data_IF_090083680575
#
_entry.id   IF_090083680575
#
_cell.length_a   1.000
_cell.length_b   1.000
_cell.length_c   1.000
_cell.angle_alpha   90.00
_cell.angle_beta   90.00
_cell.angle_gamma   90.00
#
_symmetry.space_group_name_H-M   'P 1'
#
loop_
_entity.id
_entity.type
_entity.pdbx_description
1 polymer ?
#
# COMPACT_ATOMS: atom_id res chain seq x y z
N UNK A 1 0.75 32.72 -7.43
CA UNK A 1 1.25 32.12 -7.46
C UNK A 1 1.08 30.61 -6.70
N UNK A 2 -0.18 31.04 -6.31
CA UNK A 2 -0.55 29.70 -5.80
C UNK A 2 -1.05 28.34 -6.60
N UNK A 3 -2.00 29.40 -7.76
CA UNK A 3 -2.52 27.80 -8.77
C UNK A 3 -1.46 26.94 -9.66
N UNK A 4 0.32 27.56 -9.59
CA UNK A 4 1.15 26.42 -10.38
C UNK A 4 1.55 25.58 -9.06
N UNK A 5 0.88 25.76 -8.39
CA UNK A 5 1.29 24.50 -7.32
C UNK A 5 0.99 23.02 -7.14
N UNK A 6 -0.52 23.18 -7.65
CA UNK A 6 -1.28 22.03 -8.25
C UNK A 6 -1.81 21.91 -9.77
N UNK A 7 -1.31 22.44 -10.62
CA UNK A 7 -0.98 22.32 -12.08
C UNK A 7 0.19 20.83 -12.14
N UNK A 8 0.98 20.62 -11.56
CA UNK A 8 2.09 19.23 -11.92
C UNK A 8 1.32 18.19 -11.64
N UNK A 9 0.73 18.11 -10.15
CA UNK A 9 0.12 16.69 -9.67
C UNK A 9 -1.35 16.64 -10.91
N UNK A 10 -1.66 17.42 -11.10
CA UNK A 10 -3.09 17.13 -12.18
C UNK A 10 -2.28 16.48 -13.04
N UNK A 11 -0.98 17.58 -13.93
CA UNK A 11 -0.74 17.08 -15.51
C UNK A 11 -0.22 15.85 -15.14
N UNK A 12 0.16 15.22 -14.12
CA UNK A 12 0.78 13.77 -14.02
C UNK A 12 -0.33 12.77 -13.88
N UNK A 13 -1.19 12.98 -13.40
CA UNK A 13 -2.48 12.30 -13.08
C UNK A 13 -3.19 11.78 -14.51
N UNK A 14 -2.93 13.15 -15.56
CA UNK A 14 -3.51 12.99 -17.31
C UNK A 14 -2.69 12.71 -18.05
N UNK A 15 -1.39 12.62 -17.44
CA UNK A 15 -0.01 11.93 -18.39
C UNK A 15 -0.51 10.25 -18.34
N UNK A 16 -0.50 10.15 -16.53
CA UNK A 16 -0.74 8.61 -16.56
C UNK A 16 -2.32 7.87 -16.70
N UNK A 17 -3.21 8.67 -16.97
CA UNK A 17 -5.07 8.71 -17.67
C UNK A 17 -4.79 7.96 -19.14
N UNK A 18 -3.82 8.66 -19.38
CA UNK A 18 -3.42 8.01 -20.82
C UNK A 18 -3.57 6.46 -20.93
N UNK A 19 -2.46 5.73 -20.13
CA UNK A 19 -2.05 4.68 -20.00
C UNK A 19 -2.94 3.62 -19.62
N UNK A 20 -3.93 4.21 -18.44
CA UNK A 20 -4.34 3.99 -17.80
C UNK A 20 -6.13 3.56 -18.70
N UNK A 21 -6.29 4.61 -19.43
CA UNK A 21 -7.23 4.19 -20.60
C UNK A 21 -7.80 3.55 -21.59
N UNK A 22 -6.01 3.24 -21.98
CA UNK A 22 -5.83 2.16 -23.17
C UNK A 22 -6.29 0.71 -22.43
N UNK A 23 -6.23 0.47 -21.19
CA UNK A 23 -5.86 -0.73 -20.95
C UNK A 23 -7.78 -1.51 -19.85
N UNK A 24 -7.89 0.28 -19.36
CA UNK A 24 -9.53 -0.05 -18.98
C UNK A 24 -10.16 -0.91 -19.95
N UNK A 25 -10.16 -1.79 -20.83
CA UNK A 25 -11.13 -2.19 -21.58
C UNK A 25 -10.73 -3.78 -21.72
N UNK A 26 -9.17 -4.07 -21.37
CA UNK A 26 -8.13 -5.47 -21.24
C UNK A 26 -9.35 -6.23 -20.55
N UNK A 27 -9.11 -7.52 -20.78
CA UNK A 27 -9.66 -9.09 -20.51
C UNK A 27 -9.04 -8.63 -18.68
N UNK A 28 -10.05 -9.46 -18.03
CA UNK A 28 -9.85 -9.64 -16.49
C UNK A 28 -8.45 -10.30 -16.36
N UNK A 29 -7.47 -9.96 -15.26
CA UNK A 29 -6.52 -10.31 -14.88
C UNK A 29 -6.65 -11.74 -14.58
N UNK A 30 -5.79 -12.45 -14.80
CA UNK A 30 -5.72 -14.02 -14.41
C UNK A 30 -5.72 -13.91 -12.70
N UNK A 31 -4.81 -13.67 -11.81
CA UNK A 31 -5.00 -13.90 -10.62
C UNK A 31 -6.27 -12.91 -9.85
N UNK A 32 -6.70 -11.92 -10.52
CA UNK A 32 -8.56 -11.52 -10.14
C UNK A 32 -9.30 -12.50 -10.67
N UNK A 33 -9.26 -13.09 -12.18
CA UNK A 33 -10.52 -14.10 -12.11
C UNK A 33 -10.20 -15.47 -11.07
N UNK A 34 -9.19 -16.07 -10.90
CA UNK A 34 -9.51 -16.74 -10.33
C UNK A 34 -9.23 -16.68 -8.78
N UNK A 35 -8.66 -15.83 -7.81
CA UNK A 35 -8.53 -15.59 -6.68
C UNK A 35 -9.34 -14.54 -5.77
N UNK A 36 -8.92 -13.22 -6.62
CA UNK A 36 -9.97 -12.69 -6.01
C UNK A 36 -11.25 -12.19 -6.18
N UNK A 37 -11.82 -12.20 -7.07
CA UNK A 37 -13.24 -12.47 -7.62
C UNK A 37 -14.00 -13.07 -6.81
N UNK A 38 -13.45 -14.31 -6.47
CA UNK A 38 -14.44 -15.39 -6.25
C UNK A 38 -14.49 -15.75 -4.72
N UNK A 39 -12.99 -14.66 -3.81
CA UNK A 39 -12.96 -14.67 -2.79
C UNK A 39 -14.23 -13.76 -1.85
N UNK A 40 -14.19 -12.63 -3.01
CA UNK A 40 -14.75 -11.67 -2.77
C UNK A 40 -16.75 -11.73 -2.51
N UNK A 41 -16.84 -12.67 -4.31
CA UNK A 41 -18.08 -13.31 -3.81
C UNK A 41 -18.74 -13.88 -2.74
N UNK A 42 -17.39 -14.82 -2.55
CA UNK A 42 -17.82 -15.72 -1.12
C UNK A 42 -17.70 -14.79 0.03
N UNK A 43 -17.00 -13.59 0.33
CA UNK A 43 -17.50 -12.66 1.46
C UNK A 43 -18.89 -12.06 1.09
N UNK A 44 -19.51 -11.25 0.32
CA UNK A 44 -20.39 -11.39 0.06
C UNK A 44 -21.64 -11.99 0.12
N UNK A 45 -21.52 -13.24 -0.09
CA UNK A 45 -22.42 -14.27 -0.27
C UNK A 45 -22.60 -14.98 1.29
N UNK A 46 -21.53 -15.14 1.92
CA UNK A 46 -21.43 -15.75 3.50
C UNK A 46 -21.08 -14.69 4.76
N UNK A 47 -21.11 -13.63 4.22
CA UNK A 47 -20.85 -12.85 5.06
C UNK A 47 -19.29 -12.72 6.17
N UNK A 48 -19.68 -12.81 7.26
CA UNK A 48 -18.55 -13.05 8.52
C UNK A 48 -18.45 -14.35 8.43
N UNK A 49 -18.74 -15.08 8.11
CA UNK A 49 -18.38 -16.50 7.81
C UNK A 49 -17.47 -17.10 7.14
N UNK A 50 -17.15 -16.38 5.88
CA UNK A 50 -16.29 -16.13 5.14
C UNK A 50 -15.16 -16.28 5.64
N UNK A 51 -14.77 -15.68 6.87
CA UNK A 51 -13.65 -15.33 7.54
C UNK A 51 -13.11 -17.04 8.20
N UNK A 52 -14.22 -17.49 8.54
CA UNK A 52 -14.04 -19.14 8.79
C UNK A 52 -13.27 -20.06 7.89
N UNK A 53 -13.42 -19.67 6.70
CA UNK A 53 -13.24 -20.72 5.68
C UNK A 53 -11.53 -20.67 5.32
N UNK A 54 -11.10 -21.99 4.65
CA UNK A 54 -9.65 -21.99 3.94
C UNK A 54 -9.79 -20.59 2.98
N UNK A 55 -10.77 -20.35 2.35
CA UNK A 55 -10.49 -19.57 1.33
C UNK A 55 -10.11 -17.92 1.81
N UNK A 56 -10.30 -17.49 2.96
CA UNK A 56 -9.90 -16.13 3.34
C UNK A 56 -8.30 -16.20 4.39
N UNK A 57 -7.60 -17.50 4.28
CA UNK A 57 -6.22 -17.35 4.20
C UNK A 57 -5.54 -17.83 2.73
N UNK A 58 -6.17 -17.73 1.85
CA UNK A 58 -5.77 -18.09 0.58
C UNK A 58 -5.02 -16.86 -0.25
N UNK A 59 -6.29 -16.07 0.23
CA UNK A 59 -6.29 -14.68 -0.06
C UNK A 59 -5.70 -13.06 0.57
N UNK A 60 -4.67 -12.59 0.39
CA UNK A 60 -4.37 -11.41 1.62
C UNK A 60 -5.78 -10.57 1.21
N UNK A 61 -6.01 -9.84 2.94
CA UNK A 61 -7.26 -9.58 3.24
C UNK A 61 -8.06 -8.72 2.42
N UNK A 62 -7.03 -8.25 1.81
CA UNK A 62 -7.78 -6.35 0.57
C UNK A 62 -7.99 -7.53 -0.39
N UNK A 63 -7.07 -8.25 -1.02
CA UNK A 63 -7.62 -8.83 -2.39
C UNK A 63 -8.77 -9.47 -2.55
N UNK A 64 -9.40 -9.55 -1.40
CA UNK A 64 -11.15 -10.11 -1.41
C UNK A 64 -11.72 -8.60 -0.52
N UNK A 65 -11.28 -8.03 0.26
CA UNK A 65 -12.01 -6.95 1.28
C UNK A 65 -12.49 -5.96 0.04
N UNK A 66 -11.46 -5.16 -0.91
CA UNK A 66 -11.74 -4.40 -1.88
C UNK A 66 -12.76 -4.97 -2.91
N UNK A 67 -12.40 -5.75 -3.67
CA UNK A 67 -13.53 -6.14 -4.50
C UNK A 67 -14.88 -6.48 -3.75
N UNK A 68 -15.00 -6.87 -2.91
CA UNK A 68 -16.66 -6.99 -2.00
C UNK A 68 -16.91 -5.47 -2.26
N UNK A 69 -16.13 -4.83 -1.51
CA UNK A 69 -17.13 -3.03 -1.29
C UNK A 69 -17.70 -2.80 -2.60
N UNK A 70 -16.95 -3.14 -4.11
CA UNK A 70 -17.41 -2.96 -5.47
C UNK A 70 -18.19 -3.65 -5.60
N UNK A 71 -18.97 -4.68 -4.99
CA UNK A 71 -19.54 -5.91 -5.40
C UNK A 71 -19.49 -6.67 -6.32
N UNK A 72 -17.78 -6.99 -6.21
CA UNK A 72 -17.07 -8.26 -6.81
C UNK A 72 -17.30 -7.71 -8.32
N UNK A 73 -17.67 -6.59 -8.91
CA UNK A 73 -17.74 -6.31 -10.21
C UNK A 73 -16.65 -5.72 -10.81
N UNK A 74 -15.95 -6.28 -11.87
CA UNK A 74 -14.60 -5.91 -12.05
C UNK A 74 -14.74 -4.16 -13.55
N UNK A 75 -15.76 -3.63 -13.33
CA UNK A 75 -15.74 -2.47 -14.18
C UNK A 75 -15.61 -1.22 -12.72
N UNK A 76 -16.45 -1.51 -12.21
CA UNK A 76 -16.27 -0.79 -10.45
C UNK A 76 -15.32 -1.16 -9.90
N UNK A 77 -14.28 -1.82 -9.69
CA UNK A 77 -12.84 -2.06 -9.09
C UNK A 77 -11.77 -1.32 -9.77
N UNK A 78 -12.03 -1.69 -10.89
CA UNK A 78 -11.05 -1.04 -12.28
C UNK A 78 -11.37 0.75 -12.24
N UNK A 79 -12.61 1.44 -11.94
CA UNK A 79 -12.71 2.58 -12.08
C UNK A 79 -12.34 3.06 -10.65
N UNK A 80 -12.31 2.65 -9.65
CA UNK A 80 -12.25 2.69 -8.26
C UNK A 80 -10.58 3.06 -8.00
N UNK A 81 -10.24 1.88 -8.87
CA UNK A 81 -8.59 1.82 -8.92
C UNK A 81 -7.54 2.68 -9.85
N UNK A 82 -8.79 3.28 -10.44
CA UNK A 82 -8.19 3.97 -11.03
C UNK A 82 -8.02 5.91 -10.46
N UNK A 83 -9.09 6.08 -9.46
CA UNK A 83 -9.48 6.90 -8.67
C UNK A 83 -8.14 7.12 -7.75
N UNK A 84 -7.66 5.64 -6.79
CA UNK A 84 -6.34 5.65 -6.49
C UNK A 84 -4.94 6.33 -7.14
N UNK A 85 -4.93 6.15 -8.51
CA UNK A 85 -4.05 6.72 -9.38
C UNK A 85 -3.48 7.91 -8.54
N UNK A 86 -5.09 9.03 -8.99
CA UNK A 86 -4.68 10.38 -8.83
C UNK A 86 -4.29 10.32 -7.42
N UNK A 87 -4.56 9.66 -6.53
CA UNK A 87 -4.47 9.93 -4.58
C UNK A 87 -2.84 9.73 -4.67
N UNK A 88 -2.71 8.41 -5.09
CA UNK A 88 -0.93 7.94 -5.15
C UNK A 88 -0.19 8.86 -6.03
N UNK A 89 -0.49 9.73 -7.26
CA UNK A 89 0.21 10.77 -7.44
C UNK A 89 0.27 11.71 -6.99
N UNK A 90 -0.76 12.23 -6.12
CA UNK A 90 -0.84 13.37 -5.28
C UNK A 90 -0.10 13.34 -4.28
N UNK A 91 -0.20 11.77 -2.82
CA UNK A 91 0.54 11.38 -1.94
C UNK A 91 2.35 11.50 -1.95
N UNK A 92 2.82 10.82 -2.99
CA UNK A 92 3.96 11.35 -3.99
C UNK A 92 4.47 12.89 -3.97
N UNK A 93 3.55 13.24 -4.60
CA UNK A 93 4.14 14.63 -5.15
C UNK A 93 4.40 15.40 -3.45
N UNK A 94 3.28 15.07 -2.86
CA UNK A 94 2.92 15.84 -1.57
C UNK A 94 4.58 15.30 -0.18
N UNK A 95 4.62 14.21 -0.56
CA UNK A 95 6.07 13.45 -0.02
C UNK A 95 7.27 14.22 -0.40
N UNK A 96 7.36 14.56 -1.77
CA UNK A 96 8.50 14.61 -2.26
C UNK A 96 8.74 16.12 -2.16
N UNK A 97 7.62 17.02 -2.29
CA UNK A 97 7.69 18.37 -2.45
C UNK A 97 7.97 18.39 -0.58
N UNK A 98 7.94 17.95 0.08
CA UNK A 98 7.95 18.71 1.79
C UNK A 98 9.71 17.85 2.02
N UNK A 99 10.16 16.43 1.58
CA UNK A 99 11.72 16.41 1.75
C UNK A 99 12.45 17.16 0.71
N UNK A 100 12.17 17.59 -0.52
CA UNK A 100 12.94 17.65 -1.86
C UNK A 100 12.62 19.35 -1.97
N UNK A 101 11.56 20.42 -1.76
CA UNK A 101 11.07 21.42 -2.23
C UNK A 101 10.04 20.66 -3.97
N UNK A 102 9.78 21.84 -4.25
CA UNK A 102 8.59 21.71 -5.31
C UNK A 102 9.64 21.04 -6.59
N UNK A 103 10.73 21.37 -6.55
CA UNK A 103 11.64 20.45 -7.96
C UNK A 103 11.51 18.95 -7.77
N UNK A 104 11.87 18.43 -6.50
CA UNK A 104 11.72 16.89 -6.36
C UNK A 104 10.41 16.36 -6.37
N UNK A 105 8.99 16.94 -6.08
CA UNK A 105 7.70 16.84 -6.56
C UNK A 105 7.55 16.72 -7.81
N UNK A 106 7.78 17.74 -8.96
CA UNK A 106 7.87 17.31 -10.30
C UNK A 106 8.74 16.43 -10.60
N UNK A 107 9.65 15.86 -10.39
CA UNK A 107 10.26 15.32 -10.84
C UNK A 107 10.05 13.83 -10.26
N UNK A 108 9.62 13.54 -9.36
CA UNK A 108 8.44 12.47 -8.58
C UNK A 108 7.32 12.53 -9.82
N UNK A 109 6.43 13.35 -9.94
CA UNK A 109 5.41 13.04 -10.72
C UNK A 109 5.38 12.59 -11.74
N UNK A 110 6.63 13.32 -12.82
CA UNK A 110 7.17 12.87 -13.73
C UNK A 110 7.61 11.30 -14.18
N UNK A 111 8.38 11.07 -12.89
CA UNK A 111 8.93 9.90 -12.73
C UNK A 111 7.91 8.46 -12.78
N UNK A 112 6.81 8.53 -12.22
CA UNK A 112 5.50 8.27 -11.70
C UNK A 112 4.96 7.99 -13.14
N UNK A 113 4.42 9.29 -13.68
CA UNK A 113 3.15 9.31 -14.68
C UNK A 113 3.98 8.75 -16.26
N UNK A 114 5.46 8.90 -16.09
CA UNK A 114 6.30 8.33 -17.80
C UNK A 114 6.37 7.09 -17.01
N UNK A 115 6.32 6.10 -16.22
CA UNK A 115 6.75 5.05 -15.90
C UNK A 115 6.29 4.14 -16.83
N UNK A 116 6.85 2.95 -17.50
CA UNK A 116 6.47 2.12 -18.65
C UNK A 116 5.25 1.16 -18.04
N UNK A 117 5.64 0.58 -16.64
CA UNK A 117 4.52 -0.17 -16.15
C UNK A 117 3.49 0.67 -15.17
N UNK A 118 3.99 1.17 -14.40
CA UNK A 118 3.39 1.34 -13.19
C UNK A 118 1.90 1.84 -12.99
N UNK A 119 1.48 3.03 -14.22
CA UNK A 119 0.27 3.48 -14.56
C UNK A 119 -0.77 2.26 -15.16
N UNK A 120 -0.23 1.07 -15.86
CA UNK A 120 -1.10 -0.15 -16.28
C UNK A 120 -1.50 -1.23 -15.63
N UNK A 121 -0.83 -0.90 -13.64
CA UNK A 121 -1.88 -1.53 -12.66
C UNK A 121 -2.96 -1.19 -12.17
N UNK A 122 -3.43 0.54 -12.35
CA UNK A 122 -4.35 1.16 -12.03
C UNK A 122 -5.90 0.53 -12.48
N UNK A 123 -5.96 0.28 -13.82
CA UNK A 123 -6.69 -0.44 -14.31
C UNK A 123 -7.10 -1.74 -14.19
N UNK A 124 -6.36 -2.44 -13.40
CA UNK A 124 -6.64 -3.58 -13.16
C UNK A 124 -8.02 -4.32 -11.90
N UNK A 125 -7.95 -5.23 -11.72
CA UNK A 125 -8.67 -6.09 -10.17
C UNK A 125 -7.58 -6.46 -9.07
N UNK A 126 -6.03 -5.91 -9.57
CA UNK A 126 -5.15 -6.47 -8.48
C UNK A 126 -5.32 -5.67 -7.08
N UNK A 127 -4.60 -5.60 -6.39
CA UNK A 127 -4.08 -5.07 -5.23
C UNK A 127 -2.78 -4.08 -5.10
N UNK A 128 -2.27 -4.27 -6.33
CA UNK A 128 -0.91 -3.23 -6.74
C UNK A 128 -1.70 -1.49 -6.51
N UNK A 129 -2.91 -1.54 -6.79
CA UNK A 129 -3.67 0.42 -6.65
C UNK A 129 -3.63 0.67 -5.44
N UNK A 130 -4.01 -0.31 -4.11
CA UNK A 130 -4.24 0.08 -3.05
C UNK A 130 -2.95 0.33 -2.34
N UNK A 131 -1.77 -0.99 -2.49
CA UNK A 131 -0.91 -0.86 -1.47
C UNK A 131 0.02 0.44 -2.33
N UNK A 132 -0.02 0.98 -3.61
CA UNK A 132 0.77 1.87 -4.20
C UNK A 132 0.45 3.06 -3.10
N UNK A 133 -0.69 3.32 -3.72
CA UNK A 133 -1.50 4.41 -2.70
C UNK A 133 -1.52 4.44 -1.27
N UNK A 134 -1.88 3.83 -0.45
CA UNK A 134 -1.39 2.93 0.75
C UNK A 134 -0.19 3.58 1.13
N UNK A 135 0.60 2.73 0.28
CA UNK A 135 2.35 3.28 0.56
C UNK A 135 2.53 4.93 0.32
N UNK A 136 2.21 5.43 -0.60
CA UNK A 136 2.51 6.85 -0.55
C UNK A 136 2.00 7.85 -0.26
N UNK A 137 0.76 7.47 0.57
CA UNK A 137 -0.40 8.27 1.32
C UNK A 137 0.08 8.42 2.87
N UNK A 138 1.10 6.91 3.11
CA UNK A 138 1.63 6.91 4.46
C UNK A 138 2.76 6.93 4.67
N UNK A 139 3.42 7.31 3.63
CA UNK A 139 5.26 8.19 2.84
C UNK A 139 4.67 9.42 3.17
N UNK A 140 3.57 10.18 2.81
CA UNK A 140 3.25 11.74 3.26
C UNK A 140 2.72 12.11 4.15
N UNK A 141 2.16 11.58 4.74
CA UNK A 141 1.47 11.49 6.24
C UNK A 141 2.68 11.26 7.55
N UNK A 142 3.56 10.51 6.90
CA UNK A 142 4.49 10.68 7.79
C UNK A 142 5.90 11.73 7.40
N UNK A 143 5.78 12.57 6.01
CA UNK A 143 6.71 13.86 6.01
C UNK A 143 6.17 14.35 6.14
N UNK A 144 4.62 14.56 6.56
CA UNK A 144 3.91 15.83 7.08
C UNK A 144 4.32 15.91 8.61
N UNK A 145 3.83 14.67 9.40
CA UNK A 145 4.08 15.02 10.37
C UNK A 145 5.65 14.94 10.66
N UNK A 146 6.72 14.76 10.09
CA UNK A 146 8.26 15.28 10.86
C UNK A 146 8.90 16.05 10.21
N UNK A 147 8.49 16.72 9.24
CA UNK A 147 8.52 17.86 8.34
C UNK A 147 8.02 19.68 8.56
N UNK A 148 6.98 18.87 8.32
CA UNK A 148 5.08 20.32 8.65
C UNK A 148 5.12 20.72 9.95
N UNK A 149 5.84 20.29 11.19
CA UNK A 149 5.38 20.43 12.68
C UNK A 149 4.04 20.10 12.65
N UNK A 150 3.07 19.42 11.98
CA UNK A 150 1.64 18.89 11.94
C UNK A 150 1.55 17.53 13.07
N UNK A 151 1.07 17.84 14.15
CA UNK A 151 1.16 17.12 15.47
C UNK A 151 -0.61 16.92 15.35
N UNK A 152 -1.59 16.73 14.22
CA UNK A 152 -3.01 16.58 14.47
C UNK A 152 -2.74 14.79 14.73
N UNK A 153 -3.85 14.69 15.75
CA UNK A 153 -4.11 12.43 15.94
C UNK A 153 -4.75 12.61 15.00
N UNK A 154 -5.47 13.20 14.11
CA UNK A 154 -5.96 13.14 12.88
C UNK A 154 -5.09 12.50 11.88
N UNK A 155 -3.65 13.61 11.99
CA UNK A 155 -3.13 13.01 10.83
C UNK A 155 -2.42 12.04 11.06
N UNK A 156 -2.07 11.16 12.84
CA UNK A 156 -1.53 9.53 13.14
C UNK A 156 -2.59 8.87 12.82
N UNK A 157 -3.37 9.15 12.86
CA UNK A 157 -5.02 8.17 12.33
C UNK A 157 -5.11 7.54 10.97
N UNK A 158 -4.63 8.77 10.12
CA UNK A 158 -4.38 8.40 8.62
C UNK A 158 -3.66 7.30 8.46
N UNK A 159 -1.84 8.08 9.02
CA UNK A 159 -0.76 7.73 8.59
C UNK A 159 -1.02 5.65 9.07
N UNK A 160 -1.67 6.01 10.37
CA UNK A 160 -1.54 4.48 10.66
C UNK A 160 -2.74 3.25 10.07
N UNK A 161 -4.02 4.19 9.55
CA UNK A 161 -4.90 3.31 8.73
C UNK A 161 -4.57 2.88 7.13
N UNK A 162 -3.54 4.33 6.25
CA UNK A 162 -2.41 4.07 5.47
C UNK A 162 -1.61 2.93 5.60
N UNK A 163 -1.15 2.76 6.28
CA UNK A 163 0.51 1.64 6.57
C UNK A 163 -0.44 0.64 6.71
N UNK A 164 -1.96 0.34 7.57
CA UNK A 164 -2.41 -0.56 7.32
C UNK A 164 -2.87 -1.28 6.12
N UNK A 165 -3.76 -0.46 5.48
CA UNK A 165 -4.16 -0.82 3.69
C UNK A 165 -2.87 -1.12 3.04
N UNK A 166 -1.89 -0.78 3.69
CA UNK A 166 -0.13 -1.34 2.62
C UNK A 166 0.05 -2.66 3.48
N UNK A 167 -0.15 -2.85 4.82
CA UNK A 167 0.28 -4.23 5.22
C UNK A 167 -1.02 -5.42 4.77
N UNK A 168 -2.25 -4.77 4.52
CA UNK A 168 -3.30 -5.57 4.57
C UNK A 168 -2.87 -6.26 2.93
N UNK A 169 -2.30 -5.35 1.89
CA UNK A 169 -2.75 -5.95 0.39
C UNK A 169 -1.37 -6.28 0.13
N UNK A 170 -0.58 -6.66 0.82
CA UNK A 170 0.66 -7.32 0.29
C UNK A 170 1.57 -8.08 1.66
N UNK A 171 1.87 -9.59 1.55
CA UNK A 171 2.29 -9.54 3.09
C UNK A 171 3.67 -9.47 3.12
N UNK A 172 4.30 -9.74 1.73
CA UNK A 172 5.83 -9.26 1.70
C UNK A 172 6.31 -8.53 2.51
N UNK A 173 5.43 -7.38 2.74
CA UNK A 173 5.49 -5.99 3.91
C UNK A 173 5.05 -6.21 5.23
N UNK A 174 5.42 -7.67 5.75
CA UNK A 174 5.37 -7.85 7.04
C UNK A 174 6.76 -8.05 7.67
N UNK A 175 7.73 -7.96 6.49
CA UNK A 175 8.98 -7.10 7.11
C UNK A 175 9.19 -6.23 7.19
N UNK A 176 8.57 -5.46 6.37
CA UNK A 176 8.81 -3.95 6.31
C UNK A 176 8.65 -3.21 7.95
N UNK A 177 7.68 -3.80 9.01
CA UNK A 177 7.52 -3.83 10.26
C UNK A 177 8.89 -3.52 11.07
N UNK A 178 9.40 -4.75 10.82
CA UNK A 178 10.49 -4.72 11.55
C UNK A 178 12.17 -3.99 11.04
N UNK A 179 11.73 -3.92 9.96
CA UNK A 179 12.83 -2.94 9.26
C UNK A 179 12.69 -1.43 9.84
N UNK A 180 11.13 -1.29 9.37
CA UNK A 180 10.63 0.43 9.88
C UNK A 180 11.18 0.74 11.63
N UNK A 181 11.23 -0.39 12.03
CA UNK A 181 11.43 -0.61 13.84
C UNK A 181 12.78 -0.49 13.98
N UNK A 182 13.81 -1.40 13.31
CA UNK A 182 15.25 -1.22 12.79
C UNK A 182 15.46 0.89 12.47
N UNK A 183 14.71 0.86 11.48
CA UNK A 183 15.37 2.72 11.68
C UNK A 183 14.64 3.62 12.06
N UNK A 184 13.50 3.60 12.55
CA UNK A 184 13.54 4.12 13.92
C UNK A 184 14.29 4.34 14.94
N UNK A 185 15.48 3.16 15.26
CA UNK A 185 16.12 2.85 16.34
C UNK A 185 17.37 3.46 15.30
N UNK A 186 17.72 3.62 14.50
CA UNK A 186 19.29 4.24 13.81
C UNK A 186 18.79 5.75 13.33
N UNK A 187 17.55 5.92 12.99
CA UNK A 187 17.39 7.54 13.41
C UNK A 187 17.27 8.30 14.29
N UNK A 188 16.67 7.58 15.52
CA UNK A 188 16.91 7.88 16.67
C UNK A 188 18.38 8.04 17.29
N UNK A 189 19.35 7.69 17.14
CA UNK A 189 20.72 7.42 17.30
C UNK A 189 21.33 8.25 16.69
N UNK A 190 21.11 8.02 15.26
CA UNK A 190 21.81 9.52 14.26
C UNK A 190 21.33 11.02 15.02
N UNK A 191 20.23 11.01 15.40
CA UNK A 191 19.60 12.08 15.43
C UNK A 191 20.00 12.55 17.05
N UNK A 192 20.03 11.65 18.14
CA UNK A 192 20.75 12.20 19.51
C UNK A 192 22.15 12.72 19.03
N UNK A 193 22.72 12.41 17.87
CA UNK A 193 24.53 12.72 17.51
C UNK A 193 24.34 14.15 16.67
N UNK A 194 23.49 14.12 16.09
CA UNK A 194 23.12 15.36 15.07
C UNK A 194 22.67 16.57 15.78
N UNK A 195 23.56 17.55 15.97
CA UNK A 195 23.04 19.30 16.55
C UNK A 195 22.11 19.85 15.40
N UNK A 196 21.80 19.09 14.40
CA UNK A 196 20.98 19.86 13.09
C UNK A 196 19.43 19.85 13.19
N UNK A 197 19.50 18.85 14.19
CA UNK A 197 17.55 18.61 14.61
C UNK A 197 17.19 18.97 15.79
N UNK A 198 17.08 19.88 16.39
CA UNK A 198 16.92 20.51 17.85
C UNK A 198 15.56 20.09 18.24
N UNK A 199 14.77 19.80 17.45
CA UNK A 199 13.24 20.62 17.09
C UNK A 199 12.09 19.26 17.29
N UNK A 200 13.28 18.08 17.08
CA UNK A 200 12.42 16.61 17.18
C UNK A 200 12.97 15.80 18.24
N UNK A 201 12.68 15.67 19.23
CA UNK A 201 13.33 14.48 20.34
C UNK A 201 12.97 13.32 19.60
N UNK A 202 14.36 12.71 19.92
CA UNK A 202 14.81 11.20 19.88
C UNK A 202 13.29 9.92 20.42
N UNK A 203 12.75 10.59 21.81
CA UNK A 203 12.25 10.28 22.44
C UNK A 203 10.73 10.48 22.00
N UNK A 204 10.33 11.52 21.14
CA UNK A 204 8.82 11.69 20.28
C UNK A 204 8.73 11.35 19.51
N UNK A 205 10.15 11.16 18.53
CA UNK A 205 10.14 10.60 17.39
C UNK A 205 9.68 9.08 17.29
N UNK A 206 10.22 8.38 18.49
CA UNK A 206 10.41 6.70 19.09
C UNK A 206 8.92 6.91 19.53
N UNK A 207 8.12 7.59 20.02
CA UNK A 207 6.53 7.45 20.84
C UNK A 207 5.35 7.44 19.86
N UNK A 208 5.82 8.39 18.14
CA UNK A 208 5.05 8.39 17.80
C UNK A 208 4.68 7.46 16.85
N UNK A 209 6.15 7.16 16.22
CA UNK A 209 5.79 5.87 15.38
C UNK A 209 5.55 4.59 15.97
N UNK A 210 5.96 4.03 17.17
CA UNK A 210 5.95 3.20 18.54
C UNK A 210 3.69 3.18 18.18
N UNK A 211 3.53 4.48 18.44
CA UNK A 211 2.01 4.41 18.48
C UNK A 211 1.10 3.79 16.79
N UNK A 212 1.63 4.73 15.96
CA UNK A 212 1.74 4.55 14.52
C UNK A 212 1.81 3.17 14.06
N UNK A 213 2.97 2.65 14.24
CA UNK A 213 2.47 0.79 14.07
C UNK A 213 2.08 -0.03 14.84
N UNK A 214 1.99 0.57 16.75
CA UNK A 214 0.91 -0.23 17.52
C UNK A 214 -1.00 -0.57 16.75
N UNK A 215 -1.47 0.90 16.05
CA UNK A 215 -2.42 0.83 15.56
C UNK A 215 -2.93 0.02 14.28
N UNK A 216 -1.74 0.16 13.52
CA UNK A 216 -1.50 -0.14 11.95
C UNK A 216 -1.52 -1.83 12.17
N UNK A 217 -1.19 -2.41 13.02
CA UNK A 217 -0.35 -3.87 13.42
C UNK A 217 -1.80 -4.22 14.18
N UNK A 218 -2.88 -3.68 14.61
CA UNK A 218 -3.90 -4.64 15.27
C UNK A 218 -5.08 -4.84 14.36
N UNK A 219 -5.09 -4.83 13.35
CA UNK A 219 -6.03 -5.87 12.20
C UNK A 219 -5.11 -6.61 11.57
N UNK A 220 -3.93 -6.38 10.98
CA UNK A 220 -2.59 -7.53 10.87
C UNK A 220 -2.75 -8.71 11.86
N UNK A 221 -2.44 -8.27 12.99
CA UNK A 221 -2.27 -9.24 14.10
C UNK A 221 -3.73 -9.96 14.31
N UNK A 222 -4.57 -9.79 14.54
CA UNK A 222 -5.79 -10.23 14.40
C UNK A 222 -6.29 -11.33 13.74
N UNK A 223 -5.90 -10.99 12.23
CA UNK A 223 -5.88 -11.97 11.03
C UNK A 223 -5.05 -12.57 10.96
N UNK A 224 -3.97 -12.60 11.56
CA UNK A 224 -2.75 -13.57 11.63
C UNK A 224 -2.97 -14.50 12.93
N UNK A 225 -3.66 -14.18 14.07
CA UNK A 225 -4.29 -14.85 15.32
C UNK A 225 -5.27 -16.18 14.96
N UNK A 226 -6.10 -15.25 14.19
CA UNK A 226 -7.54 -16.20 13.00
C UNK A 226 -6.99 -17.52 12.71
N UNK A 227 -5.99 -17.11 11.47
CA UNK A 227 -5.36 -17.78 11.07
C UNK A 227 -4.74 -19.26 11.36
N UNK A 228 -3.82 -18.72 12.37
CA UNK A 228 -2.95 -19.29 13.21
C UNK A 228 -3.81 -20.74 14.25
N UNK A 229 -5.19 -19.51 14.73
CA UNK A 229 -6.00 -20.41 15.76
C UNK A 229 -7.13 -21.64 14.84
N UNK A 230 -7.37 -21.05 13.72
CA UNK A 230 -8.26 -21.67 12.09
C UNK A 230 -7.82 -22.77 11.84
N UNK A 231 -6.18 -22.26 10.95
CA UNK A 231 -5.99 -23.02 10.55
C UNK A 231 -4.52 -23.53 10.95
N UNK A 232 -3.77 -23.15 11.38
CA UNK A 232 -3.00 -23.53 12.01
C UNK A 232 -1.46 -22.86 11.20
N UNK A 233 -1.86 -21.56 10.61
CA UNK A 233 -0.69 -20.63 9.54
C UNK A 233 -0.73 -19.39 10.22
N UNK A 234 0.34 -19.17 10.93
CA UNK A 234 0.76 -17.70 11.40
C UNK A 234 1.33 -16.71 10.48
N UNK A 235 0.09 -16.34 9.16
CA UNK A 235 0.50 -15.04 8.45
C UNK A 235 -1.07 -14.15 7.81
N UNK A 236 -0.93 -13.60 7.34
CA UNK A 236 -2.09 -13.25 6.57
C UNK A 236 -2.56 -13.52 5.22
N UNK A 237 -2.07 -14.61 4.93
CA UNK A 237 -2.26 -15.17 3.66
C UNK A 237 -0.58 -16.21 3.08
N UNK A 238 -0.97 -16.89 1.80
CA UNK A 238 -0.43 -17.92 1.36
C UNK A 238 0.72 -17.86 0.69
N UNK A 239 0.69 -16.85 -0.21
CA UNK A 239 1.28 -16.19 -1.05
C UNK A 239 2.57 -16.13 -1.25
N UNK A 240 2.79 -15.82 0.16
CA UNK A 240 4.64 -15.12 -0.31
C UNK A 240 5.71 -16.53 0.34
N UNK A 241 5.55 -17.52 0.18
CA UNK A 241 6.24 -18.68 0.35
C UNK A 241 6.45 -19.24 -0.97
N UNK A 242 5.43 -19.09 -2.10
CA UNK A 242 4.83 -19.57 -3.06
C UNK A 242 6.33 -18.74 -4.24
N UNK A 243 5.98 -17.46 -3.78
CA UNK A 243 7.14 -16.31 -4.48
C UNK A 243 8.04 -16.21 -4.47
N UNK A 244 8.62 -16.70 -2.60
CA UNK A 244 10.16 -16.77 -2.68
C UNK A 244 10.64 -18.43 -3.26
N UNK A 245 10.29 -19.51 -2.77
CA UNK A 245 10.05 -20.62 -3.96
C UNK A 245 10.76 -20.41 -5.61
N UNK A 246 9.68 -19.52 -6.16
CA UNK A 246 9.75 -19.51 -7.59
C UNK A 246 11.04 -18.40 -7.62
N UNK A 247 11.09 -17.99 -6.64
CA UNK A 247 12.11 -16.99 -6.70
C UNK A 247 13.60 -17.08 -6.89
N UNK A 248 13.84 -18.19 -6.02
CA UNK A 248 15.14 -18.66 -5.08
C UNK A 248 15.06 -19.90 -6.12
N UNK A 249 14.64 -20.75 -6.43
CA UNK A 249 14.61 -21.92 -6.86
C UNK A 249 15.37 -22.39 -8.54
N UNK A 250 15.87 -23.21 -8.31
CA UNK A 250 16.92 -22.64 -9.67
C UNK A 250 15.85 -23.37 -10.66
N UNK A 251 15.37 -24.36 -10.75
CA UNK A 251 14.61 -24.72 -12.19
C UNK A 251 13.51 -23.76 -12.40
N UNK A 252 13.08 -22.41 -11.84
CA UNK A 252 12.64 -21.15 -12.38
C UNK A 252 12.67 -19.91 -12.06
N UNK A 253 13.82 -19.76 -11.36
CA UNK A 253 14.47 -18.68 -11.86
C UNK A 253 13.81 -17.36 -11.76
N UNK A 254 13.02 -17.20 -10.77
CA UNK A 254 11.88 -16.17 -10.60
C UNK A 254 10.91 -16.17 -11.79
N UNK A 255 10.58 -17.00 -12.38
CA UNK A 255 9.68 -17.33 -13.71
C UNK A 255 8.54 -18.22 -12.75
N UNK A 256 7.18 -17.57 -13.13
CA UNK A 256 6.42 -18.72 -13.00
C UNK A 256 6.25 -19.82 -14.20
N UNK A 257 6.19 -21.30 -13.10
CA UNK A 257 6.00 -22.22 -14.23
C UNK A 257 4.88 -21.94 -15.14
N UNK A 258 5.34 -22.92 -16.52
CA UNK A 258 4.01 -22.70 -17.23
C UNK A 258 3.23 -23.82 -16.88
N UNK A 259 1.96 -23.21 -16.85
CA UNK A 259 0.90 -24.35 -16.53
C UNK A 259 0.09 -25.01 -17.88
#
# INVERSE_FOLDING_TARGET
IQWSFWLWPLLGCLIGWQSILKRLNDGIHTDALYTYLPAARALLDQGWAFLASPASYRVVPLGYAWPALWGADPVWIRWANCGLWAGCVFAAWRCATLLGGVRAGVVTVLLLALHPELPKYFPTELTEPIFLFGLFAWLWTLAEWLIGRNESRGLQACSALFLTLTLLSRPVLQLLVPLCLVGVVIAAWYLRRSTRAPHITTARLCRQMAFTLAISLVLPALLVLKNGLLFGLWGLGTGSGTGLYLGTHSLFQGAEPPF
#
